data_IF_734997319460
#
_entry.id   IF_734997319460
#
_cell.length_a   1.000
_cell.length_b   1.000
_cell.length_c   1.000
_cell.angle_alpha   90.00
_cell.angle_beta   90.00
_cell.angle_gamma   90.00
#
_symmetry.space_group_name_H-M   'P 1'
#
loop_
_entity.id
_entity.type
_entity.pdbx_description
1 polymer ?
#
# COMPACT_ATOMS: atom_id res chain seq x y z
N UNK A 1 2.09 -19.27 1.60
CA UNK A 1 1.47 -18.13 0.61
C UNK A 1 1.95 -16.62 0.26
N UNK A 2 1.74 -16.37 -0.55
CA UNK A 2 2.06 -15.01 -1.13
C UNK A 2 1.26 -13.65 -1.36
N UNK A 3 2.04 -12.84 -0.36
CA UNK A 3 0.78 -11.60 -0.31
C UNK A 3 1.73 -10.95 -0.93
N UNK A 4 0.79 -9.63 -1.85
CA UNK A 4 1.04 -8.20 -2.56
C UNK A 4 0.53 -7.08 -1.87
N UNK A 5 1.02 -6.00 -2.15
CA UNK A 5 0.30 -4.50 -2.25
C UNK A 5 -0.34 -4.13 -2.99
N UNK A 6 -1.31 -3.85 -3.04
CA UNK A 6 -2.10 -3.25 -4.49
C UNK A 6 -2.72 -1.61 -3.82
N UNK A 7 -2.37 -0.91 -5.16
CA UNK A 7 -3.35 0.56 -4.94
C UNK A 7 -4.30 0.84 -5.67
N UNK A 8 -5.36 1.46 -5.62
CA UNK A 8 -6.21 1.88 -6.61
C UNK A 8 -6.62 3.11 -6.37
N UNK A 9 -6.70 4.44 -7.84
CA UNK A 9 -6.84 5.68 -7.53
C UNK A 9 -7.55 5.95 -8.58
N UNK A 10 -8.82 7.25 -8.35
CA UNK A 10 -9.63 7.27 -9.43
C UNK A 10 -8.98 8.01 -11.15
N UNK A 11 -9.27 7.37 -11.99
CA UNK A 11 -9.21 7.97 -13.23
C UNK A 11 -7.97 9.12 -13.39
N UNK A 12 -9.39 10.18 -12.90
CA UNK A 12 -8.95 11.90 -12.32
C UNK A 12 -7.98 12.16 -11.61
N UNK A 13 -7.91 11.79 -10.94
CA UNK A 13 -6.58 11.56 -9.88
C UNK A 13 -5.19 11.00 -10.30
N UNK A 14 -5.19 9.71 -11.24
CA UNK A 14 -4.14 9.16 -12.30
C UNK A 14 -3.76 10.36 -13.01
N UNK A 15 -3.10 11.42 -12.71
CA UNK A 15 -2.60 12.40 -13.49
C UNK A 15 -1.27 12.90 -13.50
N UNK A 16 0.04 13.42 -14.37
CA UNK A 16 1.24 13.48 -14.25
C UNK A 16 1.85 13.98 -13.11
N UNK A 17 1.29 14.65 -12.06
CA UNK A 17 1.78 14.83 -10.38
C UNK A 17 1.51 13.67 -9.94
N UNK A 18 0.62 12.95 -9.91
CA UNK A 18 0.38 11.55 -9.45
C UNK A 18 1.51 10.89 -9.93
N UNK A 19 2.00 10.57 -11.02
CA UNK A 19 2.83 9.69 -11.34
C UNK A 19 4.28 10.20 -11.09
N UNK A 20 4.58 11.98 -11.49
CA UNK A 20 5.30 12.56 -10.63
C UNK A 20 5.93 12.26 -9.52
N UNK A 21 5.05 12.55 -8.40
CA UNK A 21 5.78 12.27 -6.94
C UNK A 21 5.71 10.72 -6.93
N UNK A 22 5.02 9.34 -7.51
CA UNK A 22 5.57 8.08 -7.26
C UNK A 22 6.49 7.99 -7.78
N UNK A 23 7.59 8.17 -9.04
CA UNK A 23 8.14 8.32 -9.57
C UNK A 23 9.41 8.51 -8.45
N UNK A 24 9.46 10.20 -8.43
CA UNK A 24 10.19 10.17 -7.19
C UNK A 24 10.50 9.61 -5.97
N UNK A 25 9.64 8.82 -5.27
CA UNK A 25 9.50 8.22 -4.20
C UNK A 25 9.61 6.33 -4.52
N UNK A 26 10.23 6.06 -5.97
CA UNK A 26 10.39 5.16 -6.47
C UNK A 26 9.35 3.88 -6.37
N UNK A 27 7.86 4.43 -6.15
CA UNK A 27 6.77 3.29 -6.04
C UNK A 27 6.60 2.95 -7.54
N UNK A 28 6.71 1.37 -7.70
CA UNK A 28 6.26 0.75 -8.47
C UNK A 28 5.56 0.29 -9.48
N UNK A 29 4.84 1.81 -9.57
CA UNK A 29 3.33 1.76 -10.22
C UNK A 29 3.09 0.78 -11.29
N UNK A 30 2.79 -0.61 -11.11
CA UNK A 30 2.36 -1.25 -12.53
C UNK A 30 0.72 -1.09 -13.27
N UNK A 31 1.07 -1.07 -13.92
CA UNK A 31 -0.72 -0.84 -14.40
C UNK A 31 -1.27 -1.94 -15.05
N UNK A 32 -0.51 -2.89 -15.39
CA UNK A 32 -1.17 -4.00 -16.15
C UNK A 32 -2.00 -5.08 -15.58
N UNK A 33 -1.91 -4.58 -14.09
CA UNK A 33 -3.26 -5.32 -13.45
C UNK A 33 -4.29 -5.14 -13.91
N UNK A 34 -5.07 -6.47 -14.59
CA UNK A 34 -6.25 -6.61 -14.78
C UNK A 34 -7.56 -7.05 -14.06
N UNK A 35 -6.88 -7.62 -12.87
CA UNK A 35 -8.00 -8.70 -12.42
C UNK A 35 -8.53 -7.07 -10.58
N UNK A 36 -9.52 -6.96 -10.85
CA UNK A 36 -9.56 -5.77 -10.00
C UNK A 36 -10.55 -5.99 -8.64
N UNK A 37 -11.06 -7.60 -8.82
CA UNK A 37 -12.56 -7.96 -7.71
C UNK A 37 -12.33 -7.80 -6.84
N UNK A 38 -11.02 -7.42 -5.78
CA UNK A 38 -11.14 -7.37 -4.18
C UNK A 38 -11.22 -6.08 -3.87
N UNK A 39 -10.99 -5.28 -5.07
CA UNK A 39 -10.98 -3.71 -4.49
C UNK A 39 -12.75 -3.47 -4.37
N UNK A 40 -13.08 -3.04 -2.78
CA UNK A 40 -14.66 -2.58 -3.01
C UNK A 40 -15.52 -1.32 -3.67
N UNK A 41 -14.64 -1.41 -4.85
CA UNK A 41 -15.18 -0.21 -5.89
C UNK A 41 -16.23 -0.76 -6.77
N UNK A 42 -17.31 -0.88 -5.88
CA UNK A 42 -18.38 -1.43 -6.66
C UNK A 42 -19.35 -0.57 -7.45
N UNK A 43 -18.30 0.53 -8.20
CA UNK A 43 -19.73 1.26 -8.69
C UNK A 43 -18.88 0.84 -10.99
N UNK A 44 -17.57 0.93 -10.89
CA UNK A 44 -16.79 1.08 -12.26
C UNK A 44 -15.75 0.88 -11.55
N UNK A 45 -15.44 -0.16 -11.79
CA UNK A 45 -14.11 -0.71 -11.83
C UNK A 45 -13.55 0.37 -13.25
N UNK A 46 -14.17 0.75 -14.09
CA UNK A 46 -13.83 1.65 -15.02
C UNK A 46 -13.46 3.06 -14.54
N UNK A 47 -13.71 3.62 -13.35
CA UNK A 47 -13.28 5.01 -13.04
C UNK A 47 -11.90 5.00 -12.49
N UNK A 48 -11.57 3.59 -12.12
CA UNK A 48 -10.28 3.70 -11.43
C UNK A 48 -9.25 2.97 -12.14
N UNK A 49 -7.54 3.16 -12.03
CA UNK A 49 -6.79 2.88 -12.32
C UNK A 49 -6.04 1.72 -10.86
N UNK A 50 -6.20 1.16 -11.22
CA UNK A 50 -5.18 -0.19 -10.28
C UNK A 50 -3.86 -0.28 -10.48
N UNK A 51 -3.36 -0.55 -9.65
CA UNK A 51 -1.48 -0.51 -9.90
C UNK A 51 -1.03 -1.70 -8.42
N UNK A 52 -0.05 -2.41 -9.03
CA UNK A 52 0.44 -3.15 -7.79
C UNK A 52 1.68 -1.74 -7.32
N UNK A 53 1.73 -2.16 -6.23
CA UNK A 53 2.76 -1.43 -5.11
C UNK A 53 3.70 -2.23 -5.27
N UNK A 54 4.01 -3.49 -5.14
CA UNK A 54 5.08 -4.23 -4.94
C UNK A 54 5.88 -4.78 -5.83
N UNK A 55 7.26 -4.15 -6.17
CA UNK A 55 8.11 -4.53 -7.40
C UNK A 55 8.50 -5.62 -7.47
N UNK A 56 7.70 -6.88 -8.43
CA UNK A 56 7.57 -8.21 -8.30
C UNK A 56 7.85 -9.47 -7.51
N UNK A 57 8.57 -8.76 -6.13
CA UNK A 57 8.40 -9.42 -4.88
C UNK A 57 7.15 -9.40 -4.30
N UNK A 58 6.83 -10.71 -3.72
CA UNK A 58 5.93 -11.11 -2.71
C UNK A 58 5.92 -9.99 -1.33
N UNK A 59 4.87 -10.01 -0.35
CA UNK A 59 4.96 -9.16 0.64
C UNK A 59 5.91 -9.76 1.52
N UNK A 60 5.30 -11.27 1.68
CA UNK A 60 5.96 -12.52 2.51
C UNK A 60 6.98 -12.42 2.47
N UNK A 61 8.37 -12.15 1.34
CA UNK A 61 9.93 -11.83 1.42
C UNK A 61 10.01 -10.32 1.89
N UNK A 62 9.26 -9.58 2.25
CA UNK A 62 9.25 -8.64 3.19
C UNK A 62 8.59 -8.49 4.30
N UNK A 63 8.77 -7.46 4.95
CA UNK A 63 8.08 -6.97 6.54
C UNK A 63 6.40 -6.55 6.52
N UNK A 64 6.16 -6.16 5.04
CA UNK A 64 4.73 -5.78 5.01
C UNK A 64 4.11 -7.19 4.98
N UNK A 65 5.00 -8.12 4.80
CA UNK A 65 4.04 -9.58 5.03
C UNK A 65 4.55 -10.62 6.63
N UNK A 66 5.26 -9.72 7.24
CA UNK A 66 5.35 -10.42 8.57
C UNK A 66 4.70 -9.60 9.65
N UNK A 67 3.96 -10.00 10.91
CA UNK A 67 3.22 -9.17 11.68
C UNK A 67 3.92 -8.47 12.44
N UNK A 68 4.06 -7.77 13.50
CA UNK A 68 5.36 -7.06 13.93
C UNK A 68 6.01 -8.10 15.38
N UNK A 69 4.95 -9.22 15.67
CA UNK A 69 6.30 -10.09 16.71
C UNK A 69 6.95 -10.61 15.63
N UNK A 70 6.65 -11.32 14.44
CA UNK A 70 7.49 -12.27 14.11
C UNK A 70 8.81 -11.62 13.38
N UNK A 71 8.19 -10.12 12.90
CA UNK A 71 9.40 -9.41 12.40
C UNK A 71 10.44 -9.26 13.82
N UNK A 72 9.81 -8.95 15.13
CA UNK A 72 10.82 -8.81 16.43
C UNK A 72 11.51 -10.19 16.55
N UNK A 73 11.18 -11.29 16.23
CA UNK A 73 11.23 -12.16 17.07
C UNK A 73 12.58 -13.06 15.69
N UNK A 74 12.22 -13.02 14.44
CA UNK A 74 12.91 -13.35 13.33
C UNK A 74 14.22 -12.57 13.08
N UNK A 75 14.04 -11.37 13.05
CA UNK A 75 15.16 -10.36 12.30
C UNK A 75 15.85 -9.48 13.43
N UNK A 76 15.22 -9.08 14.32
CA UNK A 76 15.61 -8.04 15.45
C UNK A 76 16.23 -8.92 16.47
N UNK A 77 16.14 -9.98 16.64
CA UNK A 77 16.87 -10.84 17.47
C UNK A 77 17.63 -11.09 17.33
N UNK A 78 18.27 -10.95 15.79
CA UNK A 78 19.78 -11.33 15.51
C UNK A 78 20.54 -10.10 14.95
N UNK A 79 21.85 -9.60 15.46
CA UNK A 79 22.11 -8.33 15.23
C UNK A 79 23.08 -8.10 13.83
N UNK A 80 23.33 -9.35 13.14
CA UNK A 80 23.54 -9.11 11.44
C UNK A 80 22.28 -9.14 10.62
N UNK A 81 21.52 -9.30 10.76
CA UNK A 81 20.21 -9.67 10.42
C UNK A 81 19.03 -7.86 11.01
N UNK A 82 19.27 -8.01 11.36
CA UNK A 82 18.73 -6.60 12.17
C UNK A 82 19.49 -5.19 11.44
N UNK A 83 20.93 -5.19 11.19
CA UNK A 83 21.25 -4.03 10.36
C UNK A 83 20.72 -3.93 8.89
N UNK A 84 20.86 -5.44 7.77
CA UNK A 84 20.32 -5.62 7.07
C UNK A 84 18.78 -5.22 6.92
N UNK A 85 18.03 -5.84 7.33
CA UNK A 85 16.29 -5.58 7.52
C UNK A 85 15.78 -3.84 7.85
N UNK A 86 16.78 -3.90 8.90
CA UNK A 86 16.34 -1.97 8.97
C UNK A 86 16.09 -1.12 7.91
N UNK A 87 17.79 -1.64 7.38
CA UNK A 87 18.42 -0.69 6.09
C UNK A 87 17.63 -0.96 4.84
N UNK A 88 16.72 -2.13 4.56
CA UNK A 88 16.56 -2.25 2.89
C UNK A 88 14.78 -2.36 3.03
N UNK A 89 13.94 -2.95 4.16
CA UNK A 89 12.51 -2.53 4.97
C UNK A 89 12.12 -1.70 4.59
N UNK A 90 12.52 -1.14 6.47
CA UNK A 90 11.82 0.12 6.78
C UNK A 90 12.10 1.32 5.93
N UNK A 91 13.25 1.33 5.76
CA UNK A 91 13.43 1.97 3.72
C UNK A 91 12.31 2.28 2.88
N UNK A 92 12.03 0.87 2.43
CA UNK A 92 10.49 0.80 1.52
C UNK A 92 9.12 1.48 2.18
N UNK A 93 8.82 0.84 3.65
CA UNK A 93 8.12 1.57 4.51
C UNK A 93 7.92 3.04 5.01
N UNK A 94 8.83 3.78 5.07
CA UNK A 94 9.24 4.80 4.76
C UNK A 94 9.31 5.74 3.61
N UNK A 95 9.51 5.21 2.22
CA UNK A 95 9.14 5.55 1.25
C UNK A 95 7.37 5.83 1.19
N UNK A 96 7.24 4.40 1.80
CA UNK A 96 5.52 4.37 1.30
C UNK A 96 4.14 5.70 2.14
N UNK A 97 5.51 6.09 3.23
CA UNK A 97 4.34 7.18 4.37
C UNK A 97 5.19 8.45 3.16
N UNK A 98 6.29 8.45 3.04
CA UNK A 98 6.57 9.69 2.63
C UNK A 98 5.88 9.97 1.24
N UNK A 99 5.72 9.17 0.30
CA UNK A 99 4.90 9.38 -0.68
C UNK A 99 3.49 9.35 -0.40
N UNK A 100 2.71 8.95 0.15
CA UNK A 100 1.32 9.12 0.65
C UNK A 100 1.27 10.55 1.52
N UNK A 101 2.65 11.30 2.27
CA UNK A 101 2.58 12.81 2.36
C UNK A 101 2.54 13.76 1.62
N UNK A 102 3.70 13.34 0.67
CA UNK A 102 3.63 14.38 -0.46
C UNK A 102 2.79 14.37 -1.44
N UNK A 103 1.81 13.44 -1.69
CA UNK A 103 0.58 13.03 -2.09
C UNK A 103 -0.28 13.58 -1.82
N UNK A 104 -0.63 13.78 -0.15
CA UNK A 104 -1.67 15.11 0.53
C UNK A 104 -0.96 16.54 0.31
N UNK A 105 0.06 16.86 0.37
CA UNK A 105 0.96 18.58 0.53
C UNK A 105 0.60 18.72 -1.03
N UNK A 106 0.32 17.66 -2.02
CA UNK A 106 0.30 17.98 -3.10
C UNK A 106 -1.00 17.92 -3.88
N UNK A 107 -2.06 18.09 -2.93
CA UNK A 107 -3.31 18.17 -2.80
C UNK A 107 -3.64 17.83 -4.75
N UNK A 108 -2.95 16.67 -5.10
CA UNK A 108 -3.37 16.11 -6.51
C UNK A 108 -4.52 15.01 -6.87
N UNK A 109 -4.59 14.70 -4.80
CA UNK A 109 -5.73 13.13 -5.55
C UNK A 109 -6.41 13.64 -3.92
N UNK A 110 -7.41 12.86 -3.59
CA UNK A 110 -8.30 13.45 -2.88
C UNK A 110 -8.78 12.20 -2.01
N UNK A 111 -8.01 10.60 -2.77
CA UNK A 111 -7.98 9.10 -1.73
C UNK A 111 -7.23 8.92 -2.51
N UNK A 112 -6.71 7.17 -1.79
CA UNK A 112 -5.86 6.12 -2.28
C UNK A 112 -6.76 5.18 -1.71
N UNK A 113 -7.06 3.88 -2.48
CA UNK A 113 -7.39 2.67 -1.96
C UNK A 113 -5.53 1.68 -1.73
N UNK A 114 -5.63 1.35 -0.99
CA UNK A 114 -4.56 0.20 -0.68
C UNK A 114 -5.46 -1.38 0.03
N UNK A 115 -4.91 -2.28 -0.66
CA UNK A 115 -5.25 -3.69 -0.16
C UNK A 115 -3.89 -4.42 -0.24
N UNK A 116 -3.65 -5.76 0.72
CA UNK A 116 -2.93 -6.76 1.22
C UNK A 116 -4.02 -7.73 0.61
N UNK A 117 -3.54 -8.72 -0.02
CA UNK A 117 -3.94 -9.94 -0.77
C UNK A 117 -2.76 -10.71 -1.66
N UNK A 118 -3.44 -12.41 -1.36
CA UNK A 118 -3.41 -13.76 -2.04
C UNK A 118 -3.42 -13.22 -3.78
N UNK A 119 -2.16 -13.51 -4.45
CA UNK A 119 -2.29 -13.75 -5.59
C UNK A 119 -2.84 -15.04 -6.39
N UNK A 120 -2.94 -16.64 -5.26
CA UNK A 120 -3.33 -17.40 -5.64
C UNK A 120 -5.35 -17.37 -5.44
N UNK A 121 -5.62 -16.22 -5.02
CA UNK A 121 -7.58 -16.29 -4.43
C UNK A 121 -7.89 -15.85 -5.74
N UNK A 122 -9.10 -17.40 -6.17
CA UNK A 122 -9.38 -16.92 -7.10
C UNK A 122 -11.05 -15.86 -6.52
N UNK A 123 -11.76 -14.89 -7.28
CA UNK A 123 -12.02 -13.47 -6.68
C UNK A 123 -13.35 -13.91 -6.15
N UNK A 124 -13.55 -14.15 -4.72
CA UNK A 124 -14.86 -14.84 -4.23
C UNK A 124 -15.38 -14.15 -3.05
N UNK A 125 -14.21 -12.79 -2.21
CA UNK A 125 -14.53 -12.33 -1.23
C UNK A 125 -14.75 -10.96 -2.28
N UNK A 126 -16.00 -10.28 -1.29
CA UNK A 126 -15.84 -8.66 -1.34
C UNK A 126 -15.25 -7.86 -0.07
N UNK A 127 -13.81 -7.68 -0.34
CA UNK A 127 -13.34 -6.79 0.71
C UNK A 127 -14.02 -5.73 1.66
N UNK A 128 -14.13 -5.77 2.97
CA UNK A 128 -14.51 -4.41 3.57
C UNK A 128 -13.48 -3.20 3.31
N UNK A 129 -14.00 -1.80 3.27
CA UNK A 129 -13.73 -1.14 3.23
C UNK A 129 -13.31 -0.59 4.72
N UNK A 130 -12.31 -0.28 4.71
CA UNK A 130 -11.90 0.50 6.55
C UNK A 130 -11.58 1.93 5.64
N UNK A 131 -11.45 3.06 6.18
CA UNK A 131 -11.44 4.35 6.26
C UNK A 131 -10.31 5.23 6.85
N UNK A 132 -9.17 5.64 6.70
CA UNK A 132 -8.16 5.97 7.37
C UNK A 132 -7.70 7.13 7.08
N UNK A 133 -7.25 8.33 7.90
CA UNK A 133 -6.79 9.58 7.76
C UNK A 133 -5.39 9.40 7.80
N UNK A 134 -4.61 9.98 6.44
CA UNK A 134 -3.10 10.40 6.28
C UNK A 134 -2.62 10.60 7.27
N UNK A 135 -3.10 11.07 8.22
CA UNK A 135 -2.10 11.70 9.66
C UNK A 135 -2.20 10.37 10.65
N UNK A 136 -3.09 9.67 10.26
CA UNK A 136 -2.90 8.10 11.20
C UNK A 136 -2.01 7.30 10.38
N UNK A 137 -1.73 7.50 9.41
CA UNK A 137 -0.75 6.53 9.17
C UNK A 137 0.69 6.63 9.46
N UNK A 138 1.56 5.51 9.97
CA UNK A 138 2.59 5.08 10.58
C UNK A 138 3.26 3.86 10.02
N UNK A 139 3.85 3.59 10.38
CA UNK A 139 5.12 2.02 10.48
C UNK A 139 4.15 1.28 10.69
N UNK A 140 3.93 0.90 11.90
CA UNK A 140 2.35 0.48 12.17
C UNK A 140 1.99 -0.08 11.89
N UNK A 141 1.27 1.29 11.37
CA UNK A 141 0.31 0.59 10.36
C UNK A 141 0.06 -0.13 8.80
N UNK A 142 0.92 0.39 8.22
CA UNK A 142 1.65 -0.22 7.19
C UNK A 142 1.99 -1.62 7.39
N UNK A 143 2.84 -2.19 8.40
CA UNK A 143 3.14 -3.50 8.70
C UNK A 143 1.95 -4.49 9.20
N UNK A 144 0.98 -3.99 9.80
CA UNK A 144 -0.20 -4.90 10.35
C UNK A 144 -0.99 -4.41 9.68
N UNK A 145 -0.98 -4.21 7.72
CA UNK A 145 -2.42 -4.12 6.93
C UNK A 145 -2.49 -5.56 7.11
N UNK A 146 -3.78 -6.04 7.32
CA UNK A 146 -4.86 -6.81 7.56
C UNK A 146 -5.15 -7.42 5.76
N UNK A 147 -4.95 -8.96 5.84
CA UNK A 147 -5.40 -9.20 4.33
C UNK A 147 -6.53 -9.45 3.72
N UNK A 148 -7.11 -9.04 2.71
CA UNK A 148 -8.24 -8.95 2.29
C UNK A 148 -9.29 -7.57 2.88
N UNK A 149 -8.66 -6.90 3.16
CA UNK A 149 -8.95 -5.81 4.01
C UNK A 149 -8.31 -4.55 3.16
N UNK A 150 -9.89 -3.88 2.59
CA UNK A 150 -9.33 -2.45 1.87
C UNK A 150 -9.42 -1.13 2.62
N UNK A 151 -8.00 -0.30 2.55
CA UNK A 151 -8.09 0.72 3.20
C UNK A 151 -8.12 2.00 2.27
N UNK A 152 -8.99 2.51 2.50
CA UNK A 152 -9.78 4.26 1.74
C UNK A 152 -8.74 5.04 2.38
N UNK A 153 -7.97 5.52 2.24
CA UNK A 153 -6.53 6.62 2.79
C UNK A 153 -7.14 7.69 2.20
N UNK A 154 -7.37 8.80 2.91
CA UNK A 154 -7.95 10.16 3.01
C UNK A 154 -7.41 11.40 2.95
N UNK A 155 -6.92 12.19 2.32
CA UNK A 155 -5.77 12.93 2.36
C UNK A 155 -7.09 14.54 2.32
N UNK A 156 -7.87 14.86 3.15
CA UNK A 156 -8.23 16.18 3.55
C UNK A 156 -7.49 16.51 4.53
N UNK A 157 -7.93 18.01 5.28
CA UNK A 157 -7.42 18.45 6.31
C UNK A 157 -8.34 17.40 7.54
N UNK A 158 -7.96 16.89 8.59
CA UNK A 158 -9.12 16.70 9.94
C UNK A 158 -9.04 18.04 10.35
N UNK A 159 -10.52 18.31 9.96
CA UNK A 159 -11.00 19.12 10.94
C UNK A 159 -11.34 18.97 12.40
N UNK A 160 -10.42 19.56 13.23
CA UNK A 160 -10.78 19.48 14.42
C UNK A 160 -12.08 20.15 14.93
#
# INVERSE_FOLDING_TARGET
MCDFLYGAVSKKDYNKKFISISLKHHIPIDCTFESCALFPVKKSHDDYIFFRLTNEYCDCATPLGYGRDEINTKYLSTPHKRQLYLNSIYKTIYNYIEWLKELNESSCINHVYIVKHFDDNKPEKQCNKHVVHIDDINIDFLIDLENEIAYKVQFYKKYD
#
